data_IF_524973841848
#
_entry.id   IF_524973841848
#
_cell.length_a   1.000
_cell.length_b   1.000
_cell.length_c   1.000
_cell.angle_alpha   90.00
_cell.angle_beta   90.00
_cell.angle_gamma   90.00
#
_symmetry.space_group_name_H-M   'P 1'
#
loop_
_entity.id
_entity.type
_entity.pdbx_description
1 polymer ?
#
# COMPACT_ATOMS: atom_id res chain seq x y z
N UNK A 1 23.24 45.31 -75.10
CA UNK A 1 22.84 45.00 -73.74
C UNK A 1 22.26 45.51 -72.91
N UNK A 2 21.25 44.93 -72.86
CA UNK A 2 20.22 45.30 -71.02
C UNK A 2 20.03 44.12 -70.96
N UNK A 3 20.60 44.38 -69.41
CA UNK A 3 19.82 43.09 -68.41
C UNK A 3 18.70 43.53 -67.95
N UNK A 4 17.84 42.37 -67.82
CA UNK A 4 16.46 41.76 -67.32
C UNK A 4 16.55 41.35 -66.00
N UNK A 5 16.78 42.02 -64.92
CA UNK A 5 16.20 41.20 -63.49
C UNK A 5 14.88 41.29 -63.23
N UNK A 6 14.59 40.25 -63.27
CA UNK A 6 13.20 39.74 -62.72
C UNK A 6 12.94 38.98 -60.78
N UNK A 7 12.40 40.35 -60.25
CA UNK A 7 12.18 39.82 -58.80
C UNK A 7 11.55 38.49 -58.82
N UNK A 8 12.31 37.62 -57.62
CA UNK A 8 11.81 36.90 -56.84
C UNK A 8 11.00 37.07 -55.63
N UNK A 9 9.82 36.60 -56.11
CA UNK A 9 8.50 36.96 -54.01
C UNK A 9 8.87 35.67 -54.01
N UNK A 10 9.49 35.82 -52.67
CA UNK A 10 9.59 34.39 -51.53
C UNK A 10 7.96 34.80 -50.77
N UNK A 11 6.99 33.94 -51.02
CA UNK A 11 6.18 33.89 -50.08
C UNK A 11 6.23 32.87 -48.78
N UNK A 12 6.34 33.78 -47.58
CA UNK A 12 6.43 33.37 -46.43
C UNK A 12 5.67 32.62 -45.60
N UNK A 13 5.22 31.19 -45.85
CA UNK A 13 3.87 30.66 -45.53
C UNK A 13 4.09 30.33 -43.87
N UNK A 14 3.54 31.72 -43.45
CA UNK A 14 2.95 31.98 -41.96
C UNK A 14 2.48 30.72 -41.10
N UNK A 15 2.70 29.85 -40.84
CA UNK A 15 2.48 28.88 -39.76
C UNK A 15 1.47 29.53 -38.92
N UNK A 16 0.27 29.71 -38.55
CA UNK A 16 -0.69 29.85 -37.85
C UNK A 16 -0.76 28.83 -36.01
N UNK A 17 -0.18 29.27 -35.65
CA UNK A 17 -0.58 28.49 -34.21
C UNK A 17 -1.75 29.29 -33.14
N UNK A 18 -2.61 28.90 -33.78
CA UNK A 18 -3.59 29.01 -32.72
C UNK A 18 -3.64 28.97 -31.18
N UNK A 19 -3.19 29.50 -30.63
CA UNK A 19 -3.17 29.61 -29.44
C UNK A 19 -4.98 28.96 -28.80
N UNK A 20 -4.60 28.12 -28.26
CA UNK A 20 -5.85 27.71 -27.21
C UNK A 20 -5.77 28.46 -25.83
N UNK A 21 -6.71 29.69 -25.69
CA UNK A 21 -6.98 30.21 -24.74
C UNK A 21 -7.87 29.67 -23.43
N UNK A 22 -7.58 29.28 -22.53
CA UNK A 22 -8.16 28.83 -21.29
C UNK A 22 -9.21 29.09 -20.79
N UNK A 23 -10.75 28.95 -20.59
CA UNK A 23 -11.28 30.06 -20.44
C UNK A 23 -10.94 30.04 -18.79
N UNK A 24 -11.77 31.57 -18.57
CA UNK A 24 -10.86 32.32 -17.08
C UNK A 24 -12.28 31.54 -16.10
N UNK A 25 -11.63 31.10 -14.98
CA UNK A 25 -12.98 30.79 -14.09
C UNK A 25 -12.67 32.04 -12.92
N UNK A 26 -13.43 32.65 -12.83
CA UNK A 26 -13.84 33.43 -10.92
C UNK A 26 -13.96 32.27 -10.01
N UNK A 27 -12.88 32.91 -8.43
CA UNK A 27 -13.13 32.30 -7.32
C UNK A 27 -13.17 33.48 -6.61
N UNK A 28 -14.17 33.32 -5.94
CA UNK A 28 -14.54 34.39 -4.39
C UNK A 28 -14.17 33.54 -3.37
N UNK A 29 -13.20 33.99 -2.56
CA UNK A 29 -13.16 33.48 -0.75
C UNK A 29 -13.70 34.93 -0.36
N UNK A 30 -14.31 34.16 0.62
CA UNK A 30 -14.78 34.80 1.93
C UNK A 30 -14.09 34.32 3.41
N UNK A 31 -13.40 34.55 3.72
CA UNK A 31 -12.64 33.91 5.42
C UNK A 31 -13.90 34.18 6.23
N UNK A 32 -15.16 35.35 6.38
CA UNK A 32 -16.11 35.57 7.82
C UNK A 32 -17.49 34.15 7.34
N UNK A 33 -17.51 33.54 6.15
CA UNK A 33 -18.36 32.66 5.64
C UNK A 33 -17.90 31.51 6.06
N UNK A 34 -19.04 30.50 7.02
CA UNK A 34 -18.96 29.43 7.09
C UNK A 34 -17.91 28.41 7.97
N UNK A 35 -17.31 29.10 8.44
CA UNK A 35 -16.60 28.67 9.53
C UNK A 35 -16.95 27.85 10.71
N UNK A 36 -15.83 26.78 10.21
CA UNK A 36 -15.35 25.39 11.12
C UNK A 36 -14.27 25.07 11.48
N UNK A 37 -13.75 24.29 12.62
CA UNK A 37 -12.54 23.73 12.97
C UNK A 37 -12.22 22.80 12.07
N UNK A 38 -11.22 22.58 11.57
CA UNK A 38 -10.88 21.50 10.39
C UNK A 38 -9.55 20.94 11.70
N UNK A 39 -10.25 19.27 12.01
CA UNK A 39 -9.38 18.42 12.63
C UNK A 39 -8.01 17.81 11.68
N UNK A 40 -7.06 18.47 12.69
CA UNK A 40 -5.94 17.76 11.56
C UNK A 40 -5.43 16.52 10.78
N UNK A 41 -6.60 15.29 12.11
CA UNK A 41 -6.05 13.99 11.86
C UNK A 41 -7.22 13.50 10.47
N UNK A 42 -7.41 14.58 9.69
CA UNK A 42 -7.98 13.88 8.29
C UNK A 42 -6.84 13.86 7.56
N UNK A 43 -5.92 14.21 7.51
CA UNK A 43 -4.24 14.57 6.94
C UNK A 43 -3.49 13.32 7.38
N UNK A 44 -4.62 12.22 8.27
CA UNK A 44 -3.40 10.36 8.30
C UNK A 44 -3.10 9.98 7.68
N UNK A 45 -2.26 8.91 7.71
CA UNK A 45 -1.92 8.22 6.75
C UNK A 45 -1.67 6.73 7.28
N UNK A 46 -1.48 5.54 6.44
CA UNK A 46 -1.65 4.04 6.71
C UNK A 46 -0.53 3.58 6.84
N UNK A 47 -0.12 2.50 7.04
CA UNK A 47 1.16 1.44 6.97
C UNK A 47 2.70 2.01 8.26
N UNK A 48 3.82 2.12 6.87
CA UNK A 48 4.64 2.39 7.64
C UNK A 48 5.39 3.48 6.80
N UNK A 49 4.96 4.94 6.88
CA UNK A 49 5.77 5.81 5.84
C UNK A 49 6.94 6.27 6.75
N UNK A 50 7.47 7.33 5.71
CA UNK A 50 8.73 7.70 6.26
C UNK A 50 7.89 9.03 7.11
N UNK A 51 7.93 8.85 8.71
CA UNK A 51 7.69 9.98 9.49
C UNK A 51 8.45 11.35 9.58
N UNK A 52 9.85 11.13 9.44
CA UNK A 52 10.35 12.17 9.36
C UNK A 52 10.49 13.30 8.05
N UNK A 53 10.08 12.56 7.07
CA UNK A 53 9.61 13.16 5.78
C UNK A 53 8.68 14.05 6.05
N UNK A 54 7.46 13.68 6.49
CA UNK A 54 6.03 14.40 6.50
C UNK A 54 5.71 14.17 7.63
N UNK A 55 5.20 15.61 8.54
CA UNK A 55 4.76 14.92 9.74
C UNK A 55 3.08 15.10 9.97
N UNK A 56 2.97 13.46 9.44
CA UNK A 56 1.72 12.87 9.47
C UNK A 56 1.12 12.90 10.99
N UNK A 57 -0.43 13.86 11.12
CA UNK A 57 -1.00 13.88 12.69
C UNK A 57 -1.06 12.82 12.91
N UNK A 58 -1.71 11.58 12.06
CA UNK A 58 -2.20 10.40 12.32
C UNK A 58 -2.04 9.42 11.91
N UNK A 59 -1.39 8.28 12.48
CA UNK A 59 -0.67 7.48 11.96
C UNK A 59 -1.66 5.57 11.94
N UNK A 60 -2.36 5.52 10.74
CA UNK A 60 -3.36 3.76 11.40
C UNK A 60 -2.57 2.74 10.98
N UNK A 61 -2.58 2.17 11.95
CA UNK A 61 -1.90 0.53 11.90
C UNK A 61 -3.32 -0.34 11.68
N UNK A 62 -3.15 -0.48 10.31
CA UNK A 62 -4.50 -1.46 10.23
C UNK A 62 -4.60 -2.39 8.47
N UNK A 63 -5.54 -2.75 8.05
CA UNK A 63 -5.42 -3.45 6.92
C UNK A 63 -5.83 -4.98 7.17
N UNK A 64 -5.80 -6.09 5.89
CA UNK A 64 -6.29 -7.37 6.22
C UNK A 64 -5.80 -8.14 7.44
N UNK A 65 -4.08 -8.32 7.09
CA UNK A 65 -3.34 -8.87 8.25
C UNK A 65 -3.59 -8.66 9.79
N UNK A 66 -3.99 -7.37 9.67
CA UNK A 66 -4.07 -6.91 11.43
C UNK A 66 -5.00 -7.04 12.11
N UNK A 67 -6.53 -7.40 11.46
CA UNK A 67 -7.77 -8.46 11.68
C UNK A 67 -7.09 -9.98 12.32
N UNK A 68 -6.16 -10.39 12.03
CA UNK A 68 -6.10 -11.69 12.54
C UNK A 68 -4.16 -11.45 12.65
N UNK A 69 -4.19 -10.55 13.85
CA UNK A 69 -3.11 -10.36 14.54
C UNK A 69 -2.98 -11.18 16.00
N UNK A 70 -1.76 -11.41 16.09
CA UNK A 70 -1.93 -12.50 17.76
C UNK A 70 -0.54 -11.48 18.55
N UNK A 71 -0.99 -10.36 19.20
CA UNK A 71 -0.61 -10.08 19.91
C UNK A 71 0.29 -10.33 21.27
N UNK A 72 0.34 -11.20 21.55
CA UNK A 72 0.84 -12.11 22.64
C UNK A 72 2.40 -12.74 22.09
N UNK A 73 2.32 -13.23 20.14
CA UNK A 73 3.43 -13.51 19.96
C UNK A 73 4.06 -13.19 18.74
N UNK A 74 3.79 -11.72 18.54
CA UNK A 74 3.72 -10.82 16.91
C UNK A 74 3.79 -11.82 15.78
N UNK A 75 2.95 -12.25 15.90
CA UNK A 75 2.40 -12.82 14.29
C UNK A 75 1.09 -12.71 13.53
N UNK A 76 0.98 -12.29 11.98
CA UNK A 76 0.03 -12.00 11.84
C UNK A 76 -0.22 -12.94 10.61
N UNK A 77 -1.62 -13.26 10.44
CA UNK A 77 -1.74 -13.74 9.22
C UNK A 77 -2.44 -12.99 7.82
N UNK A 78 -1.41 -13.65 6.84
CA UNK A 78 -1.63 -12.64 5.50
C UNK A 78 -2.67 -12.73 4.92
N UNK A 79 -3.48 -13.68 5.32
CA UNK A 79 -5.34 -13.70 4.92
C UNK A 79 -4.90 -14.43 3.06
N UNK A 80 -5.78 -14.19 2.09
CA UNK A 80 -5.61 -14.21 0.71
C UNK A 80 -5.17 -13.46 -0.03
N UNK A 81 -4.52 -12.53 0.88
CA UNK A 81 -3.15 -11.53 0.26
C UNK A 81 -2.18 -12.24 0.15
N UNK A 82 -1.72 -13.48 0.68
CA UNK A 82 -0.54 -13.87 0.59
C UNK A 82 -0.88 -15.49 1.31
N UNK A 83 -1.32 -16.72 -0.05
CA UNK A 83 -1.37 -17.66 0.56
C UNK A 83 -1.81 -18.22 2.02
N UNK A 84 -2.33 -17.74 2.73
CA UNK A 84 -3.10 -17.57 4.27
C UNK A 84 -2.01 -17.83 5.52
N UNK A 85 -0.64 -17.31 4.75
CA UNK A 85 0.24 -17.46 6.15
C UNK A 85 0.67 -17.20 7.31
N UNK A 86 0.62 -17.82 8.56
CA UNK A 86 1.24 -17.25 9.50
C UNK A 86 2.70 -16.74 9.39
N UNK A 87 2.97 -15.59 9.85
CA UNK A 87 3.88 -14.77 9.63
C UNK A 87 4.81 -14.27 10.58
N UNK A 88 5.58 -14.87 11.62
CA UNK A 88 6.12 -14.30 12.59
C UNK A 88 6.65 -12.52 12.12
N UNK A 89 6.26 -11.54 12.88
CA UNK A 89 6.94 -10.21 12.44
C UNK A 89 7.94 -9.80 13.90
N UNK A 90 8.36 -10.86 14.93
CA UNK A 90 8.96 -10.28 16.10
C UNK A 90 10.11 -11.55 16.50
N UNK A 91 10.00 -11.41 18.17
CA UNK A 91 10.71 -12.11 18.86
C UNK A 91 9.50 -13.68 19.83
N UNK A 92 7.99 -12.79 19.61
CA UNK A 92 7.41 -14.44 19.79
C UNK A 92 7.29 -13.51 21.12
N UNK A 93 7.24 -12.19 21.45
CA UNK A 93 6.79 -11.95 23.27
C UNK A 93 5.82 -10.51 22.58
N UNK A 94 4.95 -10.09 23.38
CA UNK A 94 4.19 -8.69 23.69
C UNK A 94 5.54 -7.29 23.65
N UNK A 95 6.55 -7.29 24.55
CA UNK A 95 7.44 -6.95 24.80
C UNK A 95 8.38 -6.26 23.28
N UNK A 96 8.48 -5.22 22.55
CA UNK A 96 9.23 -5.19 21.88
C UNK A 96 8.59 -6.14 20.22
N UNK A 97 7.28 -6.16 20.15
CA UNK A 97 6.84 -6.16 19.30
C UNK A 97 6.82 -5.07 18.15
N UNK A 98 6.27 -6.11 16.34
CA UNK A 98 6.21 -4.75 15.90
C UNK A 98 5.42 -4.17 15.53
N UNK A 99 4.26 -3.82 16.80
CA UNK A 99 3.12 -2.89 16.94
C UNK A 99 3.63 -2.14 18.08
N UNK A 100 4.75 -2.90 18.77
CA UNK A 100 5.41 -1.69 20.11
C UNK A 100 5.97 -1.03 19.30
N UNK A 101 6.85 -0.76 18.06
CA UNK A 101 8.03 -0.57 17.59
C UNK A 101 7.25 0.59 16.53
N UNK A 102 6.15 0.42 16.15
CA UNK A 102 5.31 1.24 15.42
C UNK A 102 4.57 2.17 16.63
N UNK A 103 4.56 2.17 17.66
CA UNK A 103 3.51 3.05 18.79
C UNK A 103 4.62 4.10 19.13
N UNK A 104 5.78 3.21 19.83
CA UNK A 104 6.78 4.28 19.97
C UNK A 104 7.33 4.98 19.01
N UNK A 105 7.76 5.15 17.62
CA UNK A 105 7.99 6.05 17.04
C UNK A 105 6.88 6.41 16.34
N UNK A 106 5.66 6.40 16.41
CA UNK A 106 4.16 7.11 15.88
C UNK A 106 4.36 8.28 17.11
N UNK A 107 4.56 8.19 18.13
CA UNK A 107 4.52 8.87 19.03
C UNK A 107 5.60 9.91 19.39
N UNK A 108 6.83 8.95 19.05
CA UNK A 108 8.03 10.29 18.74
C UNK A 108 8.23 11.31 18.07
N UNK A 109 7.11 10.81 16.80
CA UNK A 109 6.94 11.38 15.35
C UNK A 109 5.70 12.55 15.81
N UNK A 110 5.49 12.45 16.87
CA UNK A 110 3.46 13.70 17.61
C UNK A 110 2.80 13.65 17.08
N UNK A 111 2.66 12.09 16.09
CA UNK A 111 1.47 11.88 15.31
C UNK A 111 0.38 10.71 16.43
N UNK A 112 -0.77 10.93 16.52
CA UNK A 112 -1.74 10.06 17.12
C UNK A 112 -2.11 8.45 15.99
N UNK A 113 -1.45 7.52 17.21
CA UNK A 113 -1.82 5.97 16.75
C UNK A 113 -3.15 5.52 16.79
N UNK A 114 -3.74 4.98 15.28
CA UNK A 114 -5.24 4.48 15.19
C UNK A 114 -5.08 2.79 15.18
N UNK A 115 -5.07 2.18 16.18
CA UNK A 115 -4.98 0.97 15.83
C UNK A 115 -5.84 0.21 15.50
N UNK A 116 -6.02 -1.73 14.53
CA UNK A 116 -6.89 -1.90 15.11
C UNK A 116 -6.69 -3.29 15.94
N UNK A 117 -8.20 -3.38 16.64
CA UNK A 117 -8.04 -4.97 17.47
C UNK A 117 -9.00 -5.74 16.78
N UNK A 118 -8.08 -6.91 16.70
CA UNK A 118 -8.69 -7.99 15.92
C UNK A 118 -10.26 -8.98 16.41
N UNK A 119 -10.83 -8.67 16.01
CA UNK A 119 -12.61 -9.37 16.52
C UNK A 119 -12.87 -10.52 15.89
N UNK A 120 -12.33 -11.22 14.84
CA UNK A 120 -12.58 -12.10 14.26
C UNK A 120 -12.70 -13.83 14.54
N UNK A 121 -12.08 -13.41 16.02
CA UNK A 121 -12.13 -14.74 16.83
C UNK A 121 -11.01 -15.39 16.63
N UNK A 122 -10.46 -15.37 15.49
CA UNK A 122 -9.59 -16.32 15.05
C UNK A 122 -7.85 -15.77 15.25
N UNK A 123 -6.81 -15.59 15.74
CA UNK A 123 -5.93 -15.24 15.12
C UNK A 123 -4.62 -16.64 15.49
N UNK A 124 -3.29 -16.11 14.46
CA UNK A 124 -2.47 -17.23 14.59
C UNK A 124 -2.29 -17.64 16.07
N UNK A 125 -1.55 -19.00 15.68
CA UNK A 125 -1.24 -19.43 16.80
C UNK A 125 0.39 -18.71 17.48
N UNK A 126 0.54 -18.71 18.87
CA UNK A 126 1.64 -18.44 19.09
C UNK A 126 2.93 -19.25 18.83
N UNK A 127 3.41 -18.84 17.74
CA UNK A 127 4.38 -19.88 17.03
C UNK A 127 5.62 -18.63 15.91
N UNK A 128 6.55 -18.76 16.47
CA UNK A 128 7.68 -18.23 15.80
C UNK A 128 8.29 -19.09 14.52
N UNK A 129 7.41 -19.54 13.62
CA UNK A 129 7.70 -20.05 12.22
C UNK A 129 6.64 -19.90 11.91
N UNK A 130 7.04 -19.33 10.52
CA UNK A 130 6.19 -19.16 9.05
C UNK A 130 4.98 -20.57 8.55
N UNK A 131 4.36 -20.50 8.85
CA UNK A 131 2.85 -21.67 8.86
C UNK A 131 2.13 -21.08 7.48
N UNK A 132 0.78 -22.10 6.81
CA UNK A 132 0.29 -21.52 5.76
C UNK A 132 -1.35 -21.89 6.13
N UNK A 133 -2.04 -21.92 6.03
CA UNK A 133 -3.57 -22.79 6.06
C UNK A 133 -3.93 -23.30 5.14
N UNK A 134 -3.50 -23.22 3.95
CA UNK A 134 -3.96 -24.60 2.99
C UNK A 134 -2.72 -25.40 2.22
N UNK A 135 -2.00 -25.93 3.56
CA UNK A 135 -1.28 -27.00 3.18
C UNK A 135 -1.14 -28.15 1.94
N UNK A 136 -0.94 -27.90 1.15
CA UNK A 136 -0.88 -29.06 -0.30
C UNK A 136 -0.72 -30.69 0.27
N UNK A 137 0.41 -30.51 0.73
CA UNK A 137 0.62 -32.20 1.56
C UNK A 137 -0.82 -32.65 2.37
N UNK A 138 -1.26 -31.89 2.69
CA UNK A 138 -2.57 -31.68 4.15
C UNK A 138 -3.79 -31.55 2.93
N UNK A 139 -4.08 -31.36 2.51
CA UNK A 139 -5.53 -30.89 1.57
C UNK A 139 -5.16 -31.13 0.29
N UNK A 140 -4.22 -32.02 -0.36
CA UNK A 140 -4.21 -31.72 -1.83
C UNK A 140 -3.55 -30.86 -2.95
N UNK A 141 -3.63 -31.36 -3.74
CA UNK A 141 -3.38 -30.41 -5.29
C UNK A 141 -4.18 -29.28 -5.03
N UNK A 142 -3.84 -28.09 -5.51
CA UNK A 142 -4.26 -26.53 -4.84
C UNK A 142 -3.60 -26.14 -6.69
N UNK A 143 -4.47 -24.96 -7.29
CA UNK A 143 -4.06 -24.09 -8.76
C UNK A 143 -2.98 -23.72 -8.57
N UNK A 144 -2.91 -23.08 -7.44
CA UNK A 144 -1.65 -22.10 -7.47
C UNK A 144 -0.77 -22.53 -5.50
N UNK A 145 0.33 -22.66 -6.06
CA UNK A 145 1.21 -22.30 -4.42
C UNK A 145 1.84 -20.99 -4.47
N UNK A 146 2.63 -20.77 -3.15
CA UNK A 146 3.56 -19.78 -3.12
C UNK A 146 4.81 -19.82 -4.28
N UNK A 147 5.32 -21.10 -4.33
CA UNK A 147 6.34 -21.55 -5.56
C UNK A 147 6.02 -21.29 -6.85
N UNK A 148 4.61 -21.85 -7.47
CA UNK A 148 4.44 -21.46 -8.50
C UNK A 148 3.84 -20.42 -8.99
N UNK A 149 3.35 -19.49 -8.43
CA UNK A 149 2.90 -18.06 -8.08
C UNK A 149 4.36 -17.24 -9.01
N UNK A 150 5.69 -17.89 -9.05
CA UNK A 150 7.07 -17.12 -9.50
C UNK A 150 7.74 -18.13 -10.23
N UNK A 151 6.64 -18.50 -11.15
CA UNK A 151 6.30 -20.05 -12.23
C UNK A 151 7.64 -20.33 -12.38
N UNK A 152 8.53 -20.63 -13.31
CA UNK A 152 9.91 -21.60 -13.45
C UNK A 152 11.18 -21.33 -12.90
N UNK A 153 11.37 -20.05 -12.01
CA UNK A 153 12.40 -19.83 -10.97
C UNK A 153 11.79 -19.05 -9.73
N UNK A 154 11.50 -19.89 -8.93
CA UNK A 154 10.99 -19.25 -7.85
C UNK A 154 12.10 -19.12 -6.77
N UNK A 155 11.28 -18.53 -5.60
CA UNK A 155 12.59 -17.77 -4.81
C UNK A 155 12.58 -18.94 -3.74
N UNK A 156 14.20 -19.22 -3.61
CA UNK A 156 14.34 -20.16 -1.87
C UNK A 156 13.51 -20.07 -1.31
N UNK A 157 13.27 -18.58 -0.61
CA UNK A 157 12.23 -18.40 0.37
C UNK A 157 10.75 -19.22 0.28
N UNK A 158 10.26 -19.51 -0.72
CA UNK A 158 9.03 -19.57 -1.04
C UNK A 158 8.49 -20.68 -0.41
N UNK A 159 7.53 -21.59 -0.67
CA UNK A 159 6.70 -22.58 0.21
C UNK A 159 6.06 -23.60 -0.74
N UNK A 160 6.39 -24.70 -1.43
CA UNK A 160 5.67 -25.14 -2.41
C UNK A 160 4.45 -25.96 -1.54
N UNK A 161 4.46 -26.05 -0.32
CA UNK A 161 3.37 -26.31 0.36
C UNK A 161 2.28 -25.58 0.43
N UNK A 162 2.58 -24.17 0.43
CA UNK A 162 1.57 -23.32 1.19
C UNK A 162 0.28 -23.12 -0.51
N UNK A 163 -0.54 -23.12 -0.05
CA UNK A 163 -1.58 -23.27 -1.83
C UNK A 163 -2.26 -21.61 -1.19
N UNK A 164 -3.16 -21.47 -2.48
CA UNK A 164 -4.18 -20.49 -2.39
C UNK A 164 -5.37 -21.00 -1.84
N UNK A 165 -5.62 -21.68 -1.43
CA UNK A 165 -6.65 -22.65 -1.05
C UNK A 165 -7.83 -22.78 -2.35
N UNK A 166 -7.41 -22.97 -3.27
CA UNK A 166 -8.26 -23.51 -4.59
C UNK A 166 -7.91 -24.63 -5.11
N UNK A 167 -8.57 -25.40 -4.98
CA UNK A 167 -8.93 -26.89 -5.89
C UNK A 167 -9.25 -26.80 -7.36
N UNK A 168 -8.74 -27.44 -8.23
CA UNK A 168 -9.86 -27.77 -10.14
C UNK A 168 -10.63 -28.40 -9.52
N UNK A 169 -11.90 -28.50 -9.66
CA UNK A 169 -12.71 -30.03 -9.41
C UNK A 169 -13.04 -30.76 -10.34
N UNK A 170 -12.55 -30.67 -11.23
CA UNK A 170 -11.83 -31.91 -12.23
C UNK A 170 -11.44 -33.24 -11.84
#
# INVERSE_FOLDING_TARGET
>A
MRNSLRPMVWILAGCLWTQANAATIAVSIDLAADRHPLKQEIFGVSGAPDLGAVAYPLLRWGGNSTTRYNWQADVHNTASDWFFMNIPDGNGTPSGSSVEALLASTLAAGSQPLLTLGTIGWTPKAVQQKRWGYSVIKYGPQLVTECSYFGSNPPAWCTADAGNGTCNPA
#
